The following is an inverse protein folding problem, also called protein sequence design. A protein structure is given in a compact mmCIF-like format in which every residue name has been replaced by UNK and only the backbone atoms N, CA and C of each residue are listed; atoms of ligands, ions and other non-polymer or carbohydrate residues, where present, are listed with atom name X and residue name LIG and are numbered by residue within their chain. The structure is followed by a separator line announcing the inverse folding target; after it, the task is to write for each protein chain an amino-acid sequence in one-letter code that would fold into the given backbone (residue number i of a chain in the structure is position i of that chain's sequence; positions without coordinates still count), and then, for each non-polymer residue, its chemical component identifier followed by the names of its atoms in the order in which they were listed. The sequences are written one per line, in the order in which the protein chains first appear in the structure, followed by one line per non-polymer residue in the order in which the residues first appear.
data_IF_406927286051
#
_entry.id   IF_406927286051
#
_cell.length_a   1.000
_cell.length_b   1.000
_cell.length_c   1.000
_cell.angle_alpha   90.00
_cell.angle_beta   90.00
_cell.angle_gamma   90.00
#
_symmetry.space_group_name_H-M   'P 1'
#
loop_
_entity.id
_entity.type
_entity.pdbx_description
1 polymer ?
#
# COMPACT_ATOMS: atom_id res chain seq x y z
N UNK A 1 -23.82 -0.80 4.47
CA UNK A 1 -22.27 0.15 4.41
C UNK A 1 -21.50 0.58 2.87
N UNK A 2 -22.13 1.03 1.87
CA UNK A 2 -21.09 1.00 0.76
C UNK A 2 -19.46 0.93 0.85
N UNK A 3 -18.98 0.13 0.16
CA UNK A 3 -17.69 -0.57 0.62
C UNK A 3 -16.34 0.24 -0.11
N UNK A 4 -17.00 0.93 -0.76
CA UNK A 4 -15.92 2.72 -0.97
C UNK A 4 -16.33 4.03 -0.18
N UNK A 5 -16.73 3.58 0.67
CA UNK A 5 -16.41 4.57 1.94
C UNK A 5 -15.66 4.26 2.88
N UNK A 6 -15.20 3.42 2.79
CA UNK A 6 -14.56 2.22 3.88
C UNK A 6 -13.08 2.57 3.42
N UNK A 7 -12.61 2.25 2.05
CA UNK A 7 -11.89 3.03 1.51
C UNK A 7 -11.43 4.32 1.59
N UNK A 8 -12.25 5.33 1.78
CA UNK A 8 -12.60 6.89 2.14
C UNK A 8 -11.90 7.26 3.31
N UNK A 9 -12.58 6.57 4.23
CA UNK A 9 -12.50 6.80 5.63
C UNK A 9 -11.03 6.37 6.15
N UNK A 10 -10.47 4.84 5.35
CA UNK A 10 -9.45 4.54 5.76
C UNK A 10 -8.30 5.54 5.20
N UNK A 11 -7.96 5.63 4.46
CA UNK A 11 -7.48 6.63 3.50
C UNK A 11 -7.35 8.36 4.00
N UNK A 12 -8.37 8.47 5.04
CA UNK A 12 -8.50 9.66 5.35
C UNK A 12 -7.98 9.63 6.91
N UNK A 13 -7.71 8.31 7.21
CA UNK A 13 -7.02 8.32 8.50
C UNK A 13 -5.63 8.20 8.85
N UNK A 14 -5.26 7.21 7.22
CA UNK A 14 -3.77 6.90 7.13
C UNK A 14 -3.28 8.56 7.05
N UNK A 15 -3.85 9.77 6.44
CA UNK A 15 -3.51 11.20 5.67
C UNK A 15 -3.51 11.52 7.18
N UNK A 16 -4.12 11.32 8.05
CA UNK A 16 -4.84 12.24 9.58
C UNK A 16 -3.51 11.89 10.51
N UNK A 17 -2.86 10.86 10.84
CA UNK A 17 -2.06 9.86 11.30
C UNK A 17 -0.83 10.14 10.73
N UNK A 18 -0.77 10.47 9.74
CA UNK A 18 0.55 11.23 8.70
C UNK A 18 0.96 12.58 9.31
N UNK A 19 -0.14 13.24 9.14
CA UNK A 19 -0.15 14.90 9.20
C UNK A 19 0.20 15.02 10.64
N UNK A 20 -0.74 14.28 11.70
CA UNK A 20 -0.18 14.55 13.00
C UNK A 20 1.24 14.19 13.16
N UNK A 21 1.59 13.02 12.97
CA UNK A 21 3.51 12.29 12.81
C UNK A 21 4.27 13.72 12.39
N UNK A 22 4.22 13.95 10.84
CA UNK A 22 4.93 15.32 10.19
C UNK A 22 4.86 16.77 11.31
N UNK A 23 3.63 17.07 11.85
CA UNK A 23 3.72 17.81 12.76
C UNK A 23 4.21 18.25 14.36
N UNK A 24 4.41 16.43 14.48
CA UNK A 24 4.69 16.01 15.74
C UNK A 24 6.72 15.96 15.59
N UNK A 25 7.37 15.95 14.22
CA UNK A 25 8.35 15.43 14.26
C UNK A 25 9.27 17.07 14.45
N UNK A 26 8.44 17.99 14.03
CA UNK A 26 9.45 19.63 14.10
C UNK A 26 9.96 19.02 13.45
N UNK A 27 11.13 20.22 13.27
CA UNK A 27 12.65 20.73 11.87
C UNK A 27 13.20 19.72 11.73
N UNK A 28 13.11 18.59 12.74
CA UNK A 28 14.33 17.46 12.19
C UNK A 28 14.04 16.13 11.61
N UNK A 29 13.32 16.53 10.40
CA UNK A 29 13.19 15.65 9.25
C UNK A 29 14.23 15.26 8.29
N UNK A 30 14.68 13.46 8.68
CA UNK A 30 15.45 13.09 8.07
C UNK A 30 15.15 12.41 6.97
N UNK A 31 16.43 11.85 5.74
CA UNK A 31 15.45 11.97 4.65
C UNK A 31 15.14 10.45 4.23
N UNK A 32 15.32 9.64 5.33
CA UNK A 32 14.45 8.25 5.09
C UNK A 32 13.03 8.61 5.77
N UNK A 33 12.71 9.26 6.81
CA UNK A 33 11.37 10.30 6.58
C UNK A 33 10.96 10.49 5.47
N UNK A 34 11.22 11.12 4.59
CA UNK A 34 11.09 11.80 3.03
C UNK A 34 10.42 11.21 2.32
N UNK A 35 11.50 9.44 2.18
CA UNK A 35 11.38 8.22 1.61
C UNK A 35 9.85 7.48 2.12
N UNK A 36 9.47 7.57 3.57
CA UNK A 36 8.45 7.23 3.69
C UNK A 36 6.86 7.76 3.84
N UNK A 37 7.27 9.14 3.61
CA UNK A 37 5.99 9.96 3.18
C UNK A 37 5.60 9.83 1.59
N UNK A 38 7.04 9.69 0.81
CA UNK A 38 6.78 9.39 -0.64
C UNK A 38 5.79 8.09 -0.75
N UNK A 39 6.43 6.95 -0.10
CA UNK A 39 5.27 5.66 -0.11
C UNK A 39 4.38 5.70 0.43
N UNK A 40 3.61 6.28 1.65
CA UNK A 40 2.73 6.86 2.05
C UNK A 40 1.89 7.46 0.92
N UNK A 41 2.11 8.56 0.55
CA UNK A 41 1.19 9.36 -0.42
C UNK A 41 1.15 8.41 -1.87
N UNK A 42 2.18 7.90 -2.07
CA UNK A 42 1.73 7.04 -3.21
C UNK A 42 0.58 6.06 -3.32
N UNK A 43 0.84 4.98 -1.77
CA UNK A 43 -0.65 3.81 -1.23
C UNK A 43 -1.95 4.88 -1.20
N UNK A 44 -1.93 5.67 -0.73
CA UNK A 44 -3.07 6.81 -0.17
C UNK A 44 -3.51 6.82 -1.98
N UNK A 45 -2.74 7.94 -2.95
CA UNK A 45 -3.09 7.62 -3.97
C UNK A 45 -4.03 6.98 -4.70
N UNK A 46 -3.28 5.23 -4.66
CA UNK A 46 -3.38 4.38 -5.54
C UNK A 46 -4.87 3.59 -4.59
N UNK A 47 -5.17 4.12 -3.37
CA UNK A 47 -5.71 3.53 -2.65
C UNK A 47 -7.30 4.25 -2.75
N UNK A 48 -7.10 5.79 -3.27
CA UNK A 48 -7.74 6.91 -3.58
C UNK A 48 -8.54 6.44 -5.21
N UNK A 49 -7.62 6.06 -5.64
CA UNK A 49 -8.22 5.88 -7.50
C UNK A 49 -8.48 4.79 -7.50
N UNK A 50 -8.80 3.57 -7.13
CA UNK A 50 -9.09 2.47 -6.88
C UNK A 50 -10.77 2.49 -5.95
N UNK A 51 -10.91 3.35 -4.98
CA UNK A 51 -12.26 4.22 -4.70
C UNK A 51 -13.06 4.99 -5.48
N UNK A 52 -11.97 5.61 -5.96
CA UNK A 52 -12.81 6.47 -7.04
C UNK A 52 -13.57 5.83 -8.44
N UNK A 53 -13.04 4.72 -8.55
CA UNK A 53 -13.36 3.39 -9.56
C UNK A 53 -14.07 2.93 -9.39
N UNK A 54 -14.14 1.99 -7.98
CA UNK A 54 -15.77 1.37 -7.25
C UNK A 54 -16.73 2.82 -6.84
N UNK A 55 -16.69 3.66 -6.37
CA UNK A 55 -17.82 4.46 -6.07
C UNK A 55 -18.27 4.75 -7.86
N UNK A 56 -17.62 4.75 -9.05
CA UNK A 56 -18.45 5.80 -10.38
C UNK A 56 -19.38 4.72 -10.96
N UNK A 57 -18.52 3.48 -10.56
CA UNK A 57 -19.32 1.75 -11.23
C UNK A 57 -20.34 1.59 -10.40
N UNK A 58 -20.58 2.16 -8.88
CA UNK A 58 -21.91 2.35 -8.13
C UNK A 58 -22.84 3.35 -8.70
N UNK A 59 -22.18 4.33 -9.01
CA UNK A 59 -23.38 5.30 -9.49
C UNK A 59 -24.00 4.99 -10.74
N UNK A 60 -23.11 4.05 -11.49
CA UNK A 60 -23.75 3.58 -13.09
C UNK A 60 -24.40 2.13 -12.66
N UNK A 61 -24.61 1.79 -11.74
CA UNK A 61 -25.59 0.80 -11.17
C UNK A 61 -24.90 -0.77 -11.82
N UNK A 62 -23.66 -0.53 -12.06
CA UNK A 62 -22.47 -1.69 -12.67
C UNK A 62 -22.19 -2.52 -11.42
N UNK A 63 -21.97 -4.11 -11.07
CA UNK A 63 -21.08 -4.65 -9.75
C UNK A 63 -20.16 -3.29 -9.82
N UNK A 64 -19.74 -3.31 -8.30
CA UNK A 64 -19.06 -2.55 -7.76
C UNK A 64 -17.52 -2.97 -7.86
N UNK A 65 -17.21 -4.49 -8.19
CA UNK A 65 -16.56 -4.92 -9.01
C UNK A 65 -16.31 -5.80 -9.86
N UNK A 66 -15.60 -5.76 -11.02
CA UNK A 66 -15.60 -6.55 -12.04
C UNK A 66 -14.91 -8.07 -11.52
N UNK A 67 -15.57 -8.75 -11.93
CA UNK A 67 -14.48 -10.31 -11.97
C UNK A 67 -13.32 -10.04 -11.91
N UNK A 68 -12.63 -10.33 -13.06
CA UNK A 68 -11.09 -10.02 -13.46
C UNK A 68 -11.08 -9.64 -12.71
N UNK A 69 -11.25 -7.52 -12.42
CA UNK A 69 -10.38 -6.72 -11.67
C UNK A 69 -10.20 -7.46 -9.89
N UNK A 70 -11.16 -7.68 -9.40
CA UNK A 70 -11.29 -8.86 -8.02
C UNK A 70 -10.12 -10.15 -8.36
N UNK A 71 -10.35 -10.80 -9.20
CA UNK A 71 -9.62 -11.93 -9.63
C UNK A 71 -7.66 -11.71 -9.54
N UNK A 72 -7.64 -10.38 -10.63
CA UNK A 72 -6.31 -9.83 -9.79
C UNK A 72 -5.90 -9.24 -8.66
N UNK A 73 -6.84 -8.56 -8.35
CA UNK A 73 -6.48 -7.97 -6.75
C UNK A 73 -6.36 -9.27 -5.59
N UNK A 74 -6.93 -10.50 -5.29
CA UNK A 74 -6.57 -11.49 -5.19
C UNK A 74 -5.22 -12.12 -5.38
N UNK A 75 -5.10 -12.06 -6.48
CA UNK A 75 -3.17 -12.64 -6.81
C UNK A 75 -2.46 -11.84 -6.52
N UNK A 76 -2.60 -10.51 -6.57
CA UNK A 76 -1.56 -9.75 -6.32
C UNK A 76 -1.66 -9.70 -4.64
N UNK A 77 -2.62 -9.70 -3.80
CA UNK A 77 -2.41 -9.72 -2.52
C UNK A 77 -1.71 -10.77 -2.10
N UNK A 78 -2.06 -12.32 -2.50
CA UNK A 78 -1.14 -13.69 -2.39
C UNK A 78 -0.01 -13.58 -2.82
N UNK A 79 0.39 -13.16 -4.34
CA UNK A 79 1.95 -13.21 -4.63
C UNK A 79 2.59 -11.96 -3.55
N UNK A 80 1.89 -10.83 -3.45
CA UNK A 80 2.92 -9.52 -2.66
C UNK A 80 3.41 -10.25 -0.81
N UNK A 81 1.96 -10.78 -0.76
CA UNK A 81 2.47 -11.37 0.40
C UNK A 81 3.63 -12.13 0.52
N UNK A 82 3.38 -13.86 -0.01
CA UNK A 82 4.19 -14.07 0.13
C UNK A 82 6.08 -13.80 0.34
N UNK A 83 6.33 -12.64 -1.01
CA UNK A 83 7.49 -11.89 -1.55
C UNK A 83 7.98 -11.26 -0.04
N UNK A 84 6.86 -10.04 0.85
CA UNK A 84 6.98 -9.69 1.52
C UNK A 84 7.07 -10.55 2.81
N UNK A 85 6.87 -11.45 3.24
CA UNK A 85 7.36 -12.66 3.96
C UNK A 85 9.20 -12.28 3.55
N UNK A 86 9.30 -13.19 2.76
CA UNK A 86 11.16 -13.32 2.70
C UNK A 86 11.54 -12.05 2.58
N UNK A 87 11.16 -10.72 2.50
CA UNK A 87 11.24 -9.45 2.28
C UNK A 87 11.88 -8.57 3.86
N UNK A 88 10.63 -9.67 5.19
CA UNK A 88 10.87 -9.40 6.66
C UNK A 88 12.00 -10.30 7.09
N UNK A 89 12.10 -11.84 6.08
CA UNK A 89 13.61 -12.32 6.78
C UNK A 89 14.84 -11.74 6.01
N UNK A 90 14.73 -10.65 4.80
CA UNK A 90 15.96 -10.27 4.71
C UNK A 90 16.12 -9.12 5.33
N UNK A 91 15.12 -8.24 5.60
CA UNK A 91 15.26 -7.06 6.88
C UNK A 91 16.00 -7.57 7.97
N UNK A 92 15.27 -8.43 8.73
CA UNK A 92 15.90 -9.01 10.01
C UNK A 92 17.61 -9.36 9.89
N UNK A 93 17.77 -10.26 9.14
CA UNK A 93 18.88 -10.39 8.26
C UNK A 93 20.18 -9.03 8.10
N UNK A 94 19.52 -8.46 7.58
CA UNK A 94 20.09 -7.01 7.79
C UNK A 94 20.15 -5.90 8.37
N UNK A 95 18.98 -6.18 9.60
CA UNK A 95 19.18 -5.32 11.12
C UNK A 95 20.45 -5.82 11.76
N UNK A 96 20.77 -6.88 11.39
CA UNK A 96 22.30 -6.98 12.32
C UNK A 96 23.60 -6.78 12.10
N UNK A 97 23.47 -6.22 10.54
CA UNK A 97 24.62 -5.57 9.54
C UNK A 97 24.83 -4.16 9.75
N UNK A 98 23.48 -3.73 9.93
CA UNK A 98 22.93 -2.18 9.97
C UNK A 98 22.71 -1.83 11.06
N UNK A 99 23.14 -0.18 11.82
CA UNK A 99 22.18 -0.17 12.99
C UNK A 99 20.64 0.66 12.15
N UNK A 100 20.19 -0.05 12.58
CA UNK A 100 18.33 0.06 12.08
C UNK A 100 17.85 0.70 13.43
N UNK A 101 17.56 1.68 14.06
CA UNK A 101 16.51 2.01 14.72
C UNK A 101 15.64 1.44 14.53
N UNK A 102 14.53 0.99 15.61
CA UNK A 102 13.71 -0.10 15.68
C UNK A 102 12.17 0.60 15.43
N UNK A 103 12.01 1.98 15.24
CA UNK A 103 10.92 2.70 14.29
C UNK A 103 11.44 2.56 13.08
N UNK A 104 12.86 2.68 12.29
CA UNK A 104 13.11 2.69 10.93
C UNK A 104 13.01 1.00 10.55
N UNK A 105 13.28 0.26 11.07
CA UNK A 105 13.12 -0.96 10.55
C UNK A 105 11.75 -1.03 10.66
N UNK A 106 10.78 -1.42 11.41
CA UNK A 106 9.41 -1.51 11.03
C UNK A 106 8.96 -0.73 9.95
N UNK A 107 9.08 0.53 9.84
CA UNK A 107 8.66 1.55 8.82
C UNK A 107 9.25 1.31 7.21
N UNK A 108 10.35 0.30 7.58
CA UNK A 108 11.20 0.03 6.10
C UNK A 108 10.72 -1.27 6.13
N UNK A 109 10.01 -1.86 6.68
CA UNK A 109 9.30 -3.13 6.53
C UNK A 109 7.89 -2.95 5.87
N UNK A 110 7.08 -2.49 6.48
CA UNK A 110 5.64 -1.42 5.63
C UNK A 110 5.71 -1.00 4.85
N UNK A 111 6.64 -0.30 4.75
CA UNK A 111 7.20 0.55 3.01
C UNK A 111 7.68 -0.57 2.11
N UNK A 112 7.92 -2.18 2.33
CA UNK A 112 8.53 -2.89 1.05
C UNK A 112 7.40 -4.15 1.34
N UNK A 113 6.31 -4.06 2.38
CA UNK A 113 5.01 -4.50 1.97
C UNK A 113 4.14 -3.51 1.06
N UNK A 114 4.27 -2.73 1.27
CA UNK A 114 3.40 -1.85 0.27
C UNK A 114 4.27 -1.67 -1.21
N UNK A 115 5.33 -1.60 -1.43
CA UNK A 115 6.39 -1.46 -2.76
C UNK A 115 5.71 -3.16 -3.42
N UNK A 116 5.88 -4.08 -2.66
CA UNK A 116 5.84 -5.10 -3.43
C UNK A 116 4.11 -5.92 -3.39
N UNK A 117 3.79 -4.45 -3.10
CA UNK A 117 1.98 -4.89 -3.46
C UNK A 117 1.71 -3.93 -4.96
N UNK A 118 2.07 -2.77 -4.94
CA UNK A 118 2.27 -2.12 -5.93
C UNK A 118 2.87 -2.93 -7.32
N UNK A 119 4.09 -2.89 -6.91
CA UNK A 119 4.91 -3.79 -8.37
C UNK A 119 3.76 -5.25 -9.01
N UNK A 120 4.10 -6.17 -7.64
CA UNK A 120 2.96 -7.16 -8.41
C UNK A 120 1.69 -6.69 -8.62
N UNK A 121 0.92 -5.70 -8.48
CA UNK A 121 -0.28 -5.27 -9.08
C UNK A 121 0.24 -4.63 -10.25
N UNK A 122 1.01 -3.88 -10.63
CA UNK A 122 1.56 -3.29 -11.66
C UNK A 122 1.52 -4.45 -12.98
N UNK A 123 2.63 -5.21 -12.34
CA UNK A 123 2.94 -6.26 -13.44
C UNK A 123 1.61 -7.48 -13.85
N UNK A 124 1.01 -7.59 -13.01
CA UNK A 124 -0.50 -8.70 -13.15
C UNK A 124 -1.47 -7.84 -13.75
N UNK A 125 -1.92 -6.77 -13.45
CA UNK A 125 -2.49 -6.01 -14.64
C UNK A 125 -2.65 -5.71 -15.54
N UNK A 126 -0.90 -5.21 -16.30
CA UNK A 126 -0.51 -5.10 -17.23
C UNK A 126 -0.27 -6.66 -18.15
N UNK A 127 0.26 -7.59 -17.32
CA UNK A 127 0.49 -8.99 -18.33
C UNK A 127 -1.32 -9.69 -18.32
N UNK A 128 -1.82 -9.39 -17.46
CA UNK A 128 -3.14 -10.07 -17.54
C UNK A 128 -3.55 -11.18 -16.81
N UNK A 129 -4.43 -11.75 -16.24
CA UNK A 129 -4.54 -13.40 -16.06
C UNK A 129 -4.59 -13.92 -17.25
N UNK A 130 -3.68 -14.64 -17.69
CA UNK A 130 -3.52 -15.96 -18.82
C UNK A 130 -4.28 -16.89 -17.95
N UNK A 131 -5.65 -17.34 -18.77
CA UNK A 131 -6.49 -18.62 -18.47
C UNK A 131 -6.25 -19.30 -17.31
N UNK A 132 -7.23 -18.64 -16.05
CA UNK A 132 -7.93 -19.03 -14.78
C UNK A 132 -9.27 -18.90 -14.70
#
# INVERSE_FOLDING_TARGET
MKKSFIIVLVALLILGSTAVWLFSTGANIKPMDLLHFGVIFLVVVFALFLGYKRWTSEKRGEPTEDELSKKVLQKTAAISYYISLYFWVFLLWLKDRIEFDSDELLGTGILGMALTFGISWLIIHYKGLANE
#
